data_IF_574842144227
#
_entry.id   IF_574842144227
#
_cell.length_a   1.000
_cell.length_b   1.000
_cell.length_c   1.000
_cell.angle_alpha   90.00
_cell.angle_beta   90.00
_cell.angle_gamma   90.00
#
_symmetry.space_group_name_H-M   'P 1'
#
loop_
_entity.id
_entity.type
_entity.pdbx_description
1 polymer ?
#
# COMPACT_ATOMS: atom_id res chain seq x y z
N UNK A 1 -37.53 84.56 -15.83
CA UNK A 1 -36.72 84.29 -14.97
C UNK A 1 -36.98 82.54 -15.03
N UNK A 2 -36.11 81.52 -15.57
CA UNK A 2 -35.72 80.69 -15.94
C UNK A 2 -34.42 79.48 -15.52
N UNK A 3 -34.85 78.96 -14.78
CA UNK A 3 -33.86 78.38 -13.37
C UNK A 3 -32.99 77.08 -14.37
N UNK A 4 -31.46 77.43 -14.12
CA UNK A 4 -31.03 76.45 -14.99
C UNK A 4 -31.17 74.87 -14.35
N UNK A 5 -31.70 73.59 -15.38
CA UNK A 5 -31.44 72.56 -15.22
C UNK A 5 -30.37 71.83 -14.64
N UNK A 6 -29.99 71.54 -13.45
CA UNK A 6 -29.01 70.63 -13.33
C UNK A 6 -28.91 69.65 -13.84
N UNK A 7 -27.71 69.19 -14.46
CA UNK A 7 -27.16 67.64 -15.15
C UNK A 7 -26.83 66.71 -14.61
N UNK A 8 -27.73 66.02 -13.92
CA UNK A 8 -26.27 64.96 -12.97
C UNK A 8 -26.05 64.17 -13.74
N UNK A 9 -24.34 64.09 -13.91
CA UNK A 9 -23.56 63.18 -14.89
C UNK A 9 -23.74 62.20 -13.65
N UNK A 10 -24.26 61.04 -14.57
CA UNK A 10 -24.14 59.63 -13.49
C UNK A 10 -22.72 59.13 -13.94
N UNK A 11 -21.81 58.83 -13.11
CA UNK A 11 -20.83 58.45 -13.26
C UNK A 11 -21.20 56.69 -13.38
N UNK A 12 -20.92 56.06 -14.05
CA UNK A 12 -20.81 54.92 -14.09
C UNK A 12 -19.70 54.00 -13.78
N UNK A 13 -19.49 53.97 -12.47
CA UNK A 13 -18.39 52.67 -12.46
C UNK A 13 -18.65 51.10 -12.75
N UNK A 14 -17.69 51.41 -13.30
CA UNK A 14 -17.66 49.83 -13.90
C UNK A 14 -16.46 49.00 -12.76
N UNK A 15 -17.35 48.57 -11.97
CA UNK A 15 -16.93 47.61 -11.70
C UNK A 15 -16.42 45.91 -12.02
N UNK A 16 -14.91 46.61 -12.93
CA UNK A 16 -13.84 45.32 -13.33
C UNK A 16 -13.90 44.01 -12.31
N UNK A 17 -15.11 43.67 -12.57
CA UNK A 17 -14.70 41.86 -11.66
C UNK A 17 -14.06 41.22 -12.57
N UNK A 18 -12.24 41.51 -11.47
CA UNK A 18 -10.88 40.19 -12.33
C UNK A 18 -11.67 39.00 -11.76
N UNK A 19 -11.89 37.96 -12.57
CA UNK A 19 -12.05 36.78 -12.04
C UNK A 19 -11.04 35.62 -12.29
N UNK A 20 -9.96 36.62 -11.24
CA UNK A 20 -8.63 35.43 -11.24
C UNK A 20 -9.77 34.28 -11.04
N UNK A 21 -8.90 33.35 -12.36
CA UNK A 21 -9.00 31.92 -12.42
C UNK A 21 -7.94 31.13 -11.86
N UNK A 22 -7.95 31.18 -10.54
CA UNK A 22 -7.10 30.34 -9.88
C UNK A 22 -6.88 28.69 -10.29
N UNK A 23 -6.36 28.27 -11.22
CA UNK A 23 -5.74 27.36 -11.92
C UNK A 23 -4.99 26.79 -11.15
N UNK A 24 -5.64 26.07 -9.84
CA UNK A 24 -4.99 25.27 -9.03
C UNK A 24 -4.55 24.20 -9.98
N UNK A 25 -3.51 24.13 -10.22
CA UNK A 25 -2.64 22.57 -10.78
C UNK A 25 -2.99 21.46 -9.64
N UNK A 26 -3.99 21.22 -9.78
CA UNK A 26 -3.76 19.71 -8.71
C UNK A 26 -2.60 19.04 -9.41
N UNK A 27 -1.86 19.36 -8.18
CA UNK A 27 -0.89 17.80 -8.18
C UNK A 27 -1.25 16.64 -7.68
N UNK A 28 -1.41 15.66 -8.85
CA UNK A 28 -1.22 14.55 -8.60
C UNK A 28 -0.07 14.10 -8.11
N UNK A 29 0.79 14.17 -6.62
CA UNK A 29 1.61 13.10 -6.81
C UNK A 29 2.24 11.99 -7.41
N UNK A 30 2.80 12.09 -8.48
CA UNK A 30 3.11 10.99 -9.32
C UNK A 30 3.27 9.77 -8.69
N UNK A 31 3.03 8.62 -8.86
CA UNK A 31 3.26 7.48 -7.98
C UNK A 31 4.55 7.01 -7.76
N UNK A 32 5.02 7.37 -6.54
CA UNK A 32 6.17 6.81 -5.90
C UNK A 32 6.77 5.57 -5.93
N UNK A 33 7.41 5.58 -7.25
CA UNK A 33 8.11 3.84 -7.05
C UNK A 33 9.53 4.26 -5.82
N UNK A 34 9.03 4.41 -4.37
CA UNK A 34 9.81 4.24 -3.77
C UNK A 34 10.32 2.65 -3.60
N UNK A 35 11.52 2.37 -3.48
CA UNK A 35 12.24 0.72 -3.74
C UNK A 35 11.41 0.24 -2.56
N UNK A 36 11.36 -1.25 -2.70
CA UNK A 36 10.83 -1.70 -1.42
C UNK A 36 11.30 -1.65 -0.42
N UNK A 37 10.52 -1.14 0.34
CA UNK A 37 11.43 -1.07 1.79
C UNK A 37 11.89 -2.78 2.51
N UNK A 38 13.21 -2.31 2.75
CA UNK A 38 13.90 -3.79 3.18
C UNK A 38 13.50 -4.10 4.54
N UNK A 39 14.30 -5.21 4.84
CA UNK A 39 13.96 -6.03 5.98
C UNK A 39 14.13 -5.38 7.44
N UNK A 40 15.72 -4.08 7.01
CA UNK A 40 15.68 -2.74 8.13
C UNK A 40 14.48 -2.31 8.56
N UNK A 41 13.40 -1.79 7.67
CA UNK A 41 12.28 -0.73 7.76
C UNK A 41 11.35 -2.01 8.56
N UNK A 42 11.29 -2.96 8.59
CA UNK A 42 10.33 -3.63 9.37
C UNK A 42 9.67 -3.78 10.84
N UNK A 43 11.11 -3.47 11.42
CA UNK A 43 11.03 -2.83 12.84
C UNK A 43 10.75 -1.68 13.18
N UNK A 44 10.98 -0.91 12.57
CA UNK A 44 10.01 0.34 12.36
C UNK A 44 9.24 0.83 12.38
N UNK A 45 8.74 -0.33 11.24
CA UNK A 45 7.16 -0.40 10.86
C UNK A 45 6.29 -1.15 11.94
N UNK A 46 6.58 -1.86 12.39
CA UNK A 46 6.11 -2.63 13.64
C UNK A 46 6.19 -1.06 15.22
N UNK A 47 7.56 -0.68 15.12
CA UNK A 47 7.29 0.27 16.42
C UNK A 47 6.72 1.42 16.22
N UNK A 48 6.26 1.92 14.89
CA UNK A 48 5.46 3.04 14.65
C UNK A 48 3.96 2.43 14.38
N UNK A 49 3.80 1.34 14.39
CA UNK A 49 2.45 0.42 13.93
C UNK A 49 1.78 1.19 12.73
N UNK A 50 2.79 1.36 11.50
CA UNK A 50 2.45 1.47 9.92
C UNK A 50 1.95 0.20 9.81
N UNK A 51 1.11 0.54 8.85
CA UNK A 51 0.36 -0.37 7.78
C UNK A 51 -0.04 -0.02 6.26
N UNK A 52 -0.25 -0.53 5.30
CA UNK A 52 -0.74 -0.07 4.13
C UNK A 52 1.12 0.01 3.34
N UNK A 53 1.63 -0.60 3.95
CA UNK A 53 3.30 -0.28 3.60
C UNK A 53 3.73 -1.88 2.52
N UNK A 54 4.20 -1.26 1.33
CA UNK A 54 4.55 -2.55 0.38
C UNK A 54 6.19 -2.97 0.97
N UNK A 55 6.42 -3.88 1.29
CA UNK A 55 7.58 -4.45 1.44
C UNK A 55 8.37 -6.26 1.53
N UNK A 56 9.72 -6.14 1.23
CA UNK A 56 10.66 -7.41 1.39
C UNK A 56 10.78 -7.76 2.23
N UNK A 57 11.11 -8.72 2.91
CA UNK A 57 11.54 -9.14 4.03
C UNK A 57 11.61 -10.99 3.44
N UNK A 58 12.89 -11.55 3.92
CA UNK A 58 13.12 -12.78 4.28
C UNK A 58 13.17 -13.43 5.82
N UNK A 59 12.72 -14.61 5.93
CA UNK A 59 12.74 -15.26 6.97
C UNK A 59 12.62 -16.49 6.89
N UNK A 60 13.04 -16.86 8.25
CA UNK A 60 12.51 -18.74 8.13
C UNK A 60 11.16 -19.17 8.65
N UNK A 61 10.73 -19.97 7.89
CA UNK A 61 9.72 -20.84 8.45
C UNK A 61 9.42 -21.29 9.77
N UNK A 62 8.87 -20.67 10.99
CA UNK A 62 8.58 -20.90 11.75
C UNK A 62 7.43 -22.09 12.06
N UNK A 63 6.34 -22.03 11.40
CA UNK A 63 5.01 -22.61 12.10
C UNK A 63 4.43 -22.44 10.54
N UNK A 64 3.81 -23.82 10.01
CA UNK A 64 2.57 -24.22 8.78
C UNK A 64 1.22 -23.54 9.90
N UNK A 65 0.19 -23.55 9.54
CA UNK A 65 -1.00 -23.00 9.89
C UNK A 65 -2.06 -23.33 8.98
N UNK A 66 -3.41 -24.17 9.24
CA UNK A 66 -4.42 -24.49 8.18
C UNK A 66 -4.76 -23.48 7.31
N UNK A 67 -4.92 -23.74 6.81
CA UNK A 67 -5.47 -22.67 4.66
C UNK A 67 -6.80 -22.55 5.75
N UNK A 68 -6.65 -21.29 5.18
CA UNK A 68 -8.03 -19.98 5.85
C UNK A 68 -9.09 -20.31 4.32
N UNK A 69 -10.43 -21.35 4.61
CA UNK A 69 -11.26 -20.97 3.45
C UNK A 69 -12.91 -20.08 3.71
N UNK A 70 -12.63 -19.53 4.79
CA UNK A 70 -13.57 -18.56 4.55
C UNK A 70 -13.29 -17.86 3.54
N UNK A 71 -14.10 -17.27 2.71
CA UNK A 71 -13.84 -15.99 1.40
C UNK A 71 -12.98 -17.04 0.63
N UNK A 72 -12.14 -16.25 0.05
CA UNK A 72 -11.34 -16.39 -0.65
C UNK A 72 -9.89 -17.48 0.19
N UNK A 73 -9.41 -18.25 -0.42
CA UNK A 73 -8.38 -19.42 0.01
C UNK A 73 -7.22 -18.73 0.04
N UNK A 74 -6.53 -19.46 1.54
CA UNK A 74 -5.45 -18.35 1.97
C UNK A 74 -4.41 -19.33 2.65
N UNK A 75 -3.56 -20.16 2.25
CA UNK A 75 -2.01 -20.45 2.99
C UNK A 75 -1.72 -19.34 3.77
N UNK A 76 -1.61 -20.11 4.69
CA UNK A 76 -1.27 -19.40 5.79
C UNK A 76 0.62 -20.02 7.01
N UNK A 77 1.15 -19.20 7.34
CA UNK A 77 2.17 -19.44 8.01
C UNK A 77 3.27 -18.58 8.22
N UNK A 78 3.98 -18.75 9.80
CA UNK A 78 4.55 -17.93 10.31
C UNK A 78 6.27 -18.04 9.88
N UNK A 79 6.67 -16.59 9.65
CA UNK A 79 8.05 -16.64 9.18
C UNK A 79 8.24 -16.15 10.34
N UNK A 80 9.67 -16.03 11.09
CA UNK A 80 10.51 -15.67 11.92
C UNK A 80 11.94 -14.91 11.22
N UNK A 81 11.86 -13.06 11.60
CA UNK A 81 13.29 -12.61 10.70
C UNK A 81 14.56 -13.10 11.79
N UNK A 82 15.88 -12.08 11.03
CA UNK A 82 16.66 -12.60 11.34
C UNK A 82 16.97 -12.10 12.81
N UNK A 83 15.98 -10.80 13.04
CA UNK A 83 15.90 -9.97 14.28
C UNK A 83 14.96 -10.46 15.87
N UNK A 84 14.80 -11.48 14.94
CA UNK A 84 13.93 -12.64 15.86
C UNK A 84 12.12 -12.03 15.69
N UNK A 85 12.05 -10.90 14.99
CA UNK A 85 10.29 -10.79 14.93
C UNK A 85 9.72 -11.84 13.90
N UNK A 86 8.37 -12.27 14.53
CA UNK A 86 7.65 -12.48 13.74
C UNK A 86 6.53 -12.21 13.26
N UNK A 87 6.29 -12.93 11.50
CA UNK A 87 5.02 -12.08 10.67
C UNK A 87 4.36 -13.68 10.23
N UNK A 88 3.10 -12.99 10.14
CA UNK A 88 2.21 -14.20 9.64
C UNK A 88 2.11 -14.02 7.80
N UNK A 89 2.29 -14.68 6.91
CA UNK A 89 2.41 -14.84 5.74
C UNK A 89 1.00 -15.37 5.45
N UNK A 90 0.03 -14.39 4.81
CA UNK A 90 -1.35 -15.06 4.24
C UNK A 90 -1.58 -14.71 2.58
N UNK A 91 -1.59 -16.04 2.35
CA UNK A 91 -1.03 -16.01 0.57
C UNK A 91 -2.37 -16.73 -0.20
N UNK A 92 -2.70 -15.86 -1.03
CA UNK A 92 -3.83 -16.13 -1.97
C UNK A 92 -3.94 -17.46 -2.64
N UNK A 93 -4.35 -18.03 -2.45
CA UNK A 93 -4.20 -19.63 -3.16
C UNK A 93 -5.10 -19.67 -4.16
N UNK A 94 -6.36 -18.50 -4.62
CA UNK A 94 -7.25 -18.37 -5.68
C UNK A 94 -6.69 -18.17 -6.73
N UNK A 95 -5.43 -16.88 -6.25
CA UNK A 95 -4.55 -16.28 -7.37
C UNK A 95 -3.27 -16.61 -7.76
N UNK A 96 -2.63 -17.32 -7.11
CA UNK A 96 -1.45 -17.96 -6.96
C UNK A 96 -1.34 -19.36 -6.42
N UNK A 97 -0.34 -20.08 -7.78
CA UNK A 97 -0.42 -21.61 -6.66
C UNK A 97 -0.15 -21.30 -5.51
N UNK A 98 -0.61 -22.45 -4.41
CA UNK A 98 -0.04 -22.99 -3.37
C UNK A 98 1.28 -23.69 -3.64
N UNK A 99 2.03 -22.99 -2.24
CA UNK A 99 3.43 -23.59 -2.29
C UNK A 99 3.08 -25.58 -1.40
N UNK A 100 3.30 -26.09 -1.83
CA UNK A 100 2.84 -27.05 -1.53
C UNK A 100 3.95 -28.13 -0.76
N UNK A 101 5.08 -27.88 -0.55
CA UNK A 101 6.48 -28.28 -0.28
C UNK A 101 7.15 -27.57 0.85
N UNK A 102 6.32 -26.47 1.07
CA UNK A 102 6.86 -25.69 1.99
C UNK A 102 7.00 -25.78 3.62
N UNK A 103 8.06 -26.17 3.86
CA UNK A 103 8.22 -27.01 5.39
C UNK A 103 9.19 -25.51 6.73
N UNK A 104 8.33 -26.24 7.77
CA UNK A 104 9.27 -25.40 9.19
C UNK A 104 10.54 -25.59 8.59
N UNK A 105 11.59 -24.34 9.16
CA UNK A 105 12.71 -24.67 8.71
C UNK A 105 13.46 -24.19 6.98
N UNK A 106 12.26 -23.68 6.20
CA UNK A 106 12.75 -23.40 5.17
C UNK A 106 12.98 -21.78 5.47
N UNK A 107 13.80 -21.52 4.42
CA UNK A 107 14.00 -19.97 4.11
C UNK A 107 12.84 -19.63 3.13
N UNK A 108 12.01 -18.33 3.04
CA UNK A 108 11.31 -17.87 2.12
C UNK A 108 11.59 -16.08 2.16
N UNK A 109 11.60 -15.82 0.46
CA UNK A 109 11.35 -14.46 0.60
C UNK A 109 10.07 -13.90 0.12
N UNK A 110 9.43 -12.82 0.77
CA UNK A 110 8.04 -12.46 1.07
C UNK A 110 7.65 -11.02 0.57
N UNK A 111 7.29 -10.49 -1.03
CA UNK A 111 7.13 -9.22 -1.24
C UNK A 111 5.75 -9.00 -1.36
N UNK A 112 5.02 -8.02 -0.16
CA UNK A 112 3.95 -8.03 -0.08
C UNK A 112 3.38 -6.73 0.63
N UNK A 113 2.50 -6.65 1.03
CA UNK A 113 1.68 -5.48 1.94
C UNK A 113 1.62 -5.96 3.18
N UNK A 114 2.48 -4.99 4.07
CA UNK A 114 2.80 -5.16 5.49
C UNK A 114 1.45 -4.51 6.12
N UNK A 115 0.86 -5.17 7.27
CA UNK A 115 -0.44 -4.32 7.96
C UNK A 115 0.10 -4.98 9.09
N UNK A 116 0.42 -3.65 9.90
CA UNK A 116 0.49 -3.99 11.63
C UNK A 116 -0.41 -4.38 12.66
N UNK A 117 -0.09 -5.37 13.58
CA UNK A 117 -1.26 -5.92 14.76
C UNK A 117 -0.44 -6.12 15.73
N UNK A 118 -0.70 -6.07 16.77
CA UNK A 118 -0.66 -6.69 18.43
C UNK A 118 0.07 -7.94 18.36
N UNK A 119 0.48 -8.52 17.16
CA UNK A 119 1.29 -9.66 17.02
C UNK A 119 2.85 -9.37 16.23
N UNK A 120 2.71 -8.55 16.18
CA UNK A 120 3.96 -8.02 15.14
C UNK A 120 3.56 -8.16 13.67
N UNK A 121 1.84 -8.52 13.02
CA UNK A 121 1.45 -8.18 11.85
C UNK A 121 1.81 -9.30 10.44
N UNK A 122 0.98 -8.91 9.76
CA UNK A 122 0.67 -10.04 8.58
C UNK A 122 1.76 -9.13 7.54
N UNK A 123 1.88 -10.38 6.32
CA UNK A 123 2.24 -9.87 4.82
C UNK A 123 1.05 -10.38 4.09
N UNK A 124 0.28 -9.88 3.61
CA UNK A 124 -0.54 -10.19 2.20
C UNK A 124 -0.42 -9.57 1.24
N UNK A 125 -1.00 -9.72 -0.27
CA UNK A 125 -0.92 -9.36 -1.31
C UNK A 125 0.65 -9.76 -2.04
N UNK A 126 0.58 -11.06 -1.56
CA UNK A 126 1.64 -12.11 -2.16
C UNK A 126 1.71 -12.38 -3.41
N UNK A 127 0.61 -11.99 -4.57
CA UNK A 127 0.23 -12.29 -5.58
C UNK A 127 0.55 -11.40 -6.89
N UNK A 128 0.02 -11.59 -7.68
CA UNK A 128 -0.02 -10.84 -8.90
C UNK A 128 -1.51 -10.16 -8.81
N UNK A 129 -2.08 -9.02 -8.84
CA UNK A 129 -3.18 -8.09 -9.06
C UNK A 129 -3.31 -8.38 -10.22
N UNK A 130 -4.84 -9.60 -10.61
CA UNK A 130 -5.28 -9.44 -11.36
C UNK A 130 -6.05 -8.31 -12.47
N UNK A 131 -6.41 -7.12 -11.53
CA UNK A 131 -6.92 -5.76 -11.92
C UNK A 131 -5.86 -4.98 -11.97
N UNK A 132 -4.68 -4.95 -11.68
CA UNK A 132 -3.42 -3.76 -12.11
C UNK A 132 -3.92 -2.64 -11.22
N UNK A 133 -4.32 -2.84 -10.18
CA UNK A 133 -4.78 -1.69 -8.66
C UNK A 133 -3.77 -1.75 -7.87
N UNK A 134 -2.71 -2.84 -7.34
CA UNK A 134 -1.90 -2.90 -6.05
C UNK A 134 -1.23 -3.35 -6.86
N UNK A 135 0.02 -2.98 -6.10
CA UNK A 135 1.67 -3.60 -6.69
C UNK A 135 1.29 -5.24 -6.24
N UNK A 136 2.39 -5.94 -7.62
CA UNK A 136 2.29 -7.14 -7.63
C UNK A 136 2.85 -8.03 -6.20
N UNK A 137 2.50 -8.70 -5.65
CA UNK A 137 3.46 -9.69 -5.08
C UNK A 137 3.86 -10.98 -4.85
N UNK A 138 4.53 -11.22 -4.47
CA UNK A 138 4.99 -12.71 -4.82
C UNK A 138 6.09 -13.29 -3.02
N UNK A 139 6.26 -14.64 -3.61
CA UNK A 139 6.58 -15.59 -2.41
C UNK A 139 8.35 -15.99 -3.20
N UNK A 140 9.17 -16.29 -2.35
CA UNK A 140 10.07 -17.00 -3.61
C UNK A 140 10.40 -18.03 -2.19
N UNK A 141 10.67 -19.72 -2.83
CA UNK A 141 10.84 -20.20 -2.03
C UNK A 141 11.35 -21.31 -2.74
N UNK A 142 12.69 -21.59 -2.41
CA UNK A 142 13.84 -22.38 -2.73
C UNK A 142 14.20 -21.52 -4.08
N UNK A 143 14.18 -21.91 -5.68
CA UNK A 143 14.49 -21.27 -6.15
C UNK A 143 13.00 -21.30 -7.44
N UNK A 144 11.75 -21.22 -6.70
CA UNK A 144 10.42 -20.88 -7.57
C UNK A 144 10.04 -19.70 -6.98
N UNK A 145 9.03 -18.71 -8.06
CA UNK A 145 8.33 -17.41 -7.55
C UNK A 145 6.86 -18.23 -7.36
N UNK A 146 6.56 -17.26 -6.73
CA UNK A 146 4.75 -18.19 -6.68
C UNK A 146 4.13 -16.37 -6.48
N UNK A 147 3.44 -16.34 -7.38
CA UNK A 147 2.88 -14.77 -7.77
C UNK A 147 0.85 -14.90 -8.63
#
# INVERSE_FOLDING_TARGET
>A
MSKPKRMQQRVWIIFGFAILIFMGSFYEPAPQNNPPATASNIEQLIEQRQSDVQIEVSGTVTRLLSDDNDGSRHQRFIIELASGQTLLIVHNIDLAPRIDDIREGDEVRVYGEYIWNDKGGLIHWTHHDPANRHPHGWIRHQDRLYQ
#
